data_IF_336524215992
#
_entry.id   IF_336524215992
#
_cell.length_a   1.000
_cell.length_b   1.000
_cell.length_c   1.000
_cell.angle_alpha   90.00
_cell.angle_beta   90.00
_cell.angle_gamma   90.00
#
_symmetry.space_group_name_H-M   'P 1'
#
loop_
_entity.id
_entity.type
_entity.pdbx_description
1 polymer ?
#
# COMPACT_ATOMS: atom_id res chain seq x y z
N UNK A 1 10.76 3.33 -25.94
CA UNK A 1 10.13 4.19 -24.69
C UNK A 1 11.28 4.44 -23.58
N UNK A 2 11.36 5.33 -23.16
CA UNK A 2 12.18 5.59 -21.80
C UNK A 2 11.32 5.52 -20.05
N UNK A 3 12.04 5.54 -19.29
CA UNK A 3 11.48 5.65 -18.07
C UNK A 3 12.59 6.22 -17.11
N UNK A 4 12.12 7.31 -16.34
CA UNK A 4 13.27 7.58 -15.13
C UNK A 4 13.56 6.49 -14.23
N UNK A 5 14.61 6.33 -13.82
CA UNK A 5 14.72 5.32 -12.14
C UNK A 5 14.04 5.42 -11.50
N UNK A 6 13.97 7.20 -10.76
CA UNK A 6 12.75 7.22 -9.84
C UNK A 6 11.37 7.05 -10.18
N UNK A 7 10.89 7.07 -11.61
CA UNK A 7 9.64 7.03 -11.83
C UNK A 7 9.84 5.02 -11.81
N UNK A 8 10.35 4.56 -12.32
CA UNK A 8 10.42 2.90 -12.09
C UNK A 8 10.14 2.33 -10.77
N UNK A 9 10.70 3.07 -9.81
CA UNK A 9 10.92 3.11 -8.32
C UNK A 9 9.09 3.63 -8.01
N UNK A 10 8.73 4.49 -8.06
CA UNK A 10 7.44 4.92 -7.78
C UNK A 10 6.61 4.07 -8.45
N UNK A 11 6.43 3.50 -9.83
CA UNK A 11 5.97 2.33 -9.77
C UNK A 11 5.91 0.93 -9.32
N UNK A 12 7.22 0.47 -8.63
CA UNK A 12 7.13 -0.82 -8.07
C UNK A 12 6.70 -0.42 -6.88
N UNK A 13 6.95 0.64 -6.19
CA UNK A 13 6.26 0.66 -5.13
C UNK A 13 4.25 1.00 -5.09
N UNK A 14 4.05 2.01 -6.10
CA UNK A 14 2.86 2.03 -5.89
C UNK A 14 1.99 0.96 -6.70
N UNK A 15 2.40 0.28 -7.63
CA UNK A 15 1.68 -0.82 -8.33
C UNK A 15 2.42 -2.00 -7.97
N UNK A 16 3.24 -2.30 -7.83
CA UNK A 16 4.10 -3.11 -7.42
C UNK A 16 4.14 -3.95 -5.80
N UNK A 17 4.34 -2.94 -4.73
CA UNK A 17 3.75 -3.16 -3.89
C UNK A 17 2.23 -3.19 -3.18
N UNK A 18 1.67 -2.16 -3.45
CA UNK A 18 0.67 -1.24 -2.75
C UNK A 18 -0.33 -1.97 -3.93
N UNK A 19 -0.39 -2.71 -4.91
CA UNK A 19 -1.20 -3.11 -6.61
C UNK A 19 -1.68 -4.64 -5.84
N UNK A 20 -0.61 -4.95 -5.52
CA UNK A 20 -0.28 -6.60 -4.94
C UNK A 20 -0.81 -6.90 -3.51
N UNK A 21 -1.02 -5.98 -2.76
CA UNK A 21 -1.05 -5.52 -1.67
C UNK A 21 -2.71 -5.70 -1.47
N UNK A 22 -3.05 -5.04 -2.17
CA UNK A 22 -4.78 -4.80 -1.95
C UNK A 22 -5.56 -5.53 -2.95
N UNK A 23 -4.76 -6.47 -4.06
CA UNK A 23 -5.40 -7.90 -4.69
C UNK A 23 -5.00 -9.28 -3.17
N UNK A 24 -3.94 -9.14 -2.33
CA UNK A 24 -3.56 -9.85 -1.34
C UNK A 24 -4.68 -9.64 -0.13
N UNK A 25 -4.94 -8.45 0.09
CA UNK A 25 -6.44 -8.20 1.19
C UNK A 25 -7.52 -8.85 0.55
N UNK A 26 -8.27 -8.94 -0.38
CA UNK A 26 -9.87 -9.45 -1.27
C UNK A 26 -9.71 -10.73 -0.95
N UNK A 27 -8.62 -11.34 -0.84
CA UNK A 27 -7.63 -13.23 -1.18
C UNK A 27 -8.16 -13.26 0.50
N UNK A 28 -7.20 -12.65 1.63
CA UNK A 28 -7.57 -12.83 3.12
C UNK A 28 -8.77 -12.61 3.72
N UNK A 29 -9.36 -12.17 2.98
CA UNK A 29 -10.74 -11.40 3.25
C UNK A 29 -11.97 -12.45 2.98
N UNK A 30 -12.06 -12.99 1.93
CA UNK A 30 -12.55 -14.45 1.12
C UNK A 30 -12.09 -15.50 2.33
N UNK A 31 -10.99 -15.39 2.32
CA UNK A 31 -10.48 -16.87 2.80
C UNK A 31 -11.30 -17.17 4.62
N UNK A 32 -10.98 -15.89 5.01
CA UNK A 32 -11.08 -15.42 6.53
C UNK A 32 -13.00 -15.52 6.45
N UNK A 33 -13.46 -15.06 6.28
CA UNK A 33 -15.12 -15.19 5.90
C UNK A 33 -15.85 -16.66 5.62
N UNK A 34 -15.40 -17.11 4.35
CA UNK A 34 -15.53 -18.38 3.88
C UNK A 34 -15.50 -19.55 4.75
N UNK A 35 -13.88 -19.56 4.88
CA UNK A 35 -13.38 -20.84 5.91
C UNK A 35 -13.82 -20.80 7.23
N UNK A 36 -13.58 -19.30 7.95
CA UNK A 36 -13.67 -19.14 9.51
C UNK A 36 -14.91 -18.83 9.75
N UNK A 37 -15.88 -18.68 9.25
CA UNK A 37 -17.51 -18.26 9.48
C UNK A 37 -17.66 -19.39 10.65
N UNK A 38 -18.56 -19.39 11.43
CA UNK A 38 -19.42 -20.33 12.00
C UNK A 38 -19.73 -21.33 11.74
N UNK A 39 -20.78 -20.91 10.35
CA UNK A 39 -21.40 -21.60 9.07
C UNK A 39 -20.31 -22.56 8.45
N UNK A 40 -19.22 -22.33 8.25
CA UNK A 40 -18.23 -23.09 7.20
C UNK A 40 -18.25 -24.89 8.12
N UNK A 41 -19.19 -25.57 7.46
CA UNK A 41 -19.10 -27.35 7.46
C UNK A 41 -17.72 -27.59 7.20
N UNK A 42 -16.94 -27.00 6.67
CA UNK A 42 -15.36 -28.18 6.43
C UNK A 42 -14.84 -27.96 7.45
N UNK A 43 -13.84 -29.00 7.66
CA UNK A 43 -13.02 -29.11 8.65
C UNK A 43 -11.98 -28.10 8.25
N UNK A 44 -10.84 -27.28 9.17
CA UNK A 44 -9.77 -26.30 8.68
C UNK A 44 -8.60 -27.10 9.09
N UNK A 45 -7.90 -27.51 8.01
CA UNK A 45 -6.57 -28.38 8.26
C UNK A 45 -5.66 -27.66 8.59
N UNK A 46 -4.54 -28.35 9.20
CA UNK A 46 -2.97 -28.14 9.50
C UNK A 46 -2.49 -27.19 8.24
N UNK A 47 -2.79 -28.09 6.93
CA UNK A 47 -2.06 -27.05 5.55
C UNK A 47 -2.98 -25.97 5.58
N UNK A 48 -4.55 -25.57 6.22
CA UNK A 48 -5.33 -24.44 5.78
C UNK A 48 -4.83 -23.46 6.55
N UNK A 49 -4.33 -23.67 8.03
CA UNK A 49 -3.97 -22.64 8.81
C UNK A 49 -2.43 -22.51 8.79
N UNK A 50 -1.54 -23.36 8.56
CA UNK A 50 -0.50 -23.12 8.21
C UNK A 50 0.05 -21.77 6.69
N UNK A 51 -0.76 -22.56 5.43
CA UNK A 51 -1.25 -21.38 4.63
C UNK A 51 -1.46 -19.88 4.95
N UNK A 52 -2.84 -19.70 5.65
CA UNK A 52 -3.43 -18.52 6.36
C UNK A 52 -2.51 -18.04 7.15
N UNK A 53 -1.96 -18.16 8.00
CA UNK A 53 -0.32 -18.04 8.82
C UNK A 53 0.88 -17.09 7.90
N UNK A 54 1.35 -17.91 7.07
CA UNK A 54 2.09 -17.49 6.04
C UNK A 54 1.54 -16.50 5.34
N UNK A 55 0.49 -16.41 4.61
CA UNK A 55 -0.32 -15.72 4.25
C UNK A 55 -0.21 -14.16 4.47
N UNK A 56 -1.19 -14.06 6.01
CA UNK A 56 -0.89 -12.95 6.91
C UNK A 56 0.34 -12.04 7.57
N UNK A 57 1.39 -13.22 7.60
CA UNK A 57 3.20 -12.76 7.36
C UNK A 57 3.18 -12.28 6.54
N UNK A 58 3.00 -13.14 5.18
CA UNK A 58 3.98 -12.10 3.73
C UNK A 58 2.91 -10.80 3.60
N UNK A 59 1.98 -11.21 3.87
CA UNK A 59 1.08 -9.46 3.84
C UNK A 59 1.78 -8.45 4.95
N UNK A 60 1.91 -8.68 6.11
CA UNK A 60 2.62 -7.72 6.58
C UNK A 60 3.63 -7.61 6.32
N UNK A 61 5.30 -7.86 5.87
CA UNK A 61 5.95 -7.56 5.34
C UNK A 61 5.87 -6.48 4.30
N UNK A 62 5.08 -7.23 3.44
CA UNK A 62 4.70 -6.16 1.99
C UNK A 62 4.20 -5.02 2.08
N UNK A 63 3.40 -4.97 3.22
CA UNK A 63 2.92 -3.74 3.66
C UNK A 63 3.34 -2.86 4.58
N UNK A 64 4.33 -3.33 4.82
CA UNK A 64 5.80 -2.85 5.82
C UNK A 64 6.71 -1.69 4.59
N UNK A 65 6.95 -3.34 3.73
CA UNK A 65 8.09 -2.98 2.81
C UNK A 65 7.36 -1.35 1.79
N UNK A 66 6.04 -1.39 1.20
CA UNK A 66 5.40 -0.36 0.89
C UNK A 66 5.24 0.88 1.67
N UNK A 67 4.87 0.98 2.90
CA UNK A 67 4.89 1.85 3.73
C UNK A 67 5.97 2.70 4.10
N UNK A 68 7.38 1.64 4.06
CA UNK A 68 8.88 2.65 4.36
C UNK A 68 9.40 3.09 3.20
N UNK A 69 8.98 2.05 1.77
CA UNK A 69 10.02 2.33 0.56
C UNK A 69 8.81 4.02 0.16
N UNK A 70 7.63 4.28 0.63
CA UNK A 70 6.96 5.37 0.58
C UNK A 70 7.61 6.65 1.15
N UNK A 71 7.88 6.49 2.29
CA UNK A 71 8.29 7.46 3.50
C UNK A 71 9.39 7.96 3.50
N UNK A 72 10.46 6.82 2.51
CA UNK A 72 11.99 7.07 3.63
C UNK A 72 12.69 7.07 1.68
N UNK A 73 11.76 6.43 0.73
CA UNK A 73 12.85 6.72 -0.73
C UNK A 73 11.22 7.81 -1.54
N UNK A 74 10.46 7.50 -2.16
CA UNK A 74 9.33 7.82 -2.33
C UNK A 74 9.20 9.57 -2.17
N UNK A 75 9.12 9.90 -1.31
CA UNK A 75 8.31 11.13 -0.17
C UNK A 75 9.60 12.21 -0.33
N UNK A 76 10.88 11.68 -0.01
CA UNK A 76 12.08 12.80 -0.44
C UNK A 76 12.04 13.37 -1.47
N UNK A 77 11.86 12.49 -2.48
CA UNK A 77 11.68 13.09 -3.96
C UNK A 77 10.60 13.74 -4.43
N UNK A 78 9.52 13.62 -3.86
CA UNK A 78 8.11 14.13 -3.92
C UNK A 78 8.67 15.91 -3.62
N UNK A 79 9.01 16.09 -2.09
CA UNK A 79 9.50 16.93 -1.11
C UNK A 79 10.83 17.82 -1.99
N UNK A 80 11.16 17.07 -2.57
CA UNK A 80 12.15 17.84 -3.41
C UNK A 80 11.94 19.56 -3.40
N UNK A 81 13.30 20.74 -2.35
CA UNK A 81 13.38 21.75 -3.15
C UNK A 81 13.55 22.16 -4.18
N UNK A 82 12.89 23.53 -4.56
CA UNK A 82 13.44 23.77 -5.82
C UNK A 82 14.53 25.20 -5.91
N UNK A 83 15.39 24.91 -5.71
CA UNK A 83 16.09 25.76 -5.88
C UNK A 83 15.90 27.91 -6.81
N UNK A 84 15.91 28.58 -6.02
CA UNK A 84 15.62 30.03 -6.34
C UNK A 84 15.87 30.76 -7.92
N UNK A 85 14.68 30.89 -8.12
CA UNK A 85 14.93 31.17 -9.93
C UNK A 85 14.40 30.21 -10.29
N UNK A 86 13.91 28.87 -9.66
CA UNK A 86 13.23 28.11 -10.87
C UNK A 86 12.05 28.48 -11.24
N UNK A 87 11.70 28.42 -13.00
CA UNK A 87 10.90 28.82 -13.51
C UNK A 87 10.47 27.17 -13.79
N UNK A 88 11.20 26.63 -14.19
CA UNK A 88 10.44 24.69 -15.16
C UNK A 88 10.19 23.92 -13.22
N UNK A 89 8.76 23.60 -12.33
CA UNK A 89 8.45 23.09 -11.76
C UNK A 89 8.88 21.57 -11.84
N UNK A 90 8.59 21.22 -12.98
CA UNK A 90 8.46 19.78 -13.44
C UNK A 90 9.40 18.33 -12.51
N UNK A 91 10.69 18.65 -12.03
CA UNK A 91 11.41 18.02 -11.09
C UNK A 91 10.83 18.10 -10.03
N UNK A 92 10.03 19.17 -8.94
CA UNK A 92 9.59 19.09 -7.88
C UNK A 92 8.22 18.94 -7.94
N UNK A 93 7.88 18.34 -7.51
CA UNK A 93 6.32 17.25 -7.75
C UNK A 93 5.63 18.50 -6.77
N UNK A 94 5.76 18.24 -5.21
CA UNK A 94 5.35 18.62 -4.34
C UNK A 94 4.83 20.61 -5.32
N UNK A 95 6.19 21.34 -5.13
CA UNK A 95 6.02 22.79 -5.83
C UNK A 95 5.13 22.58 -6.88
N UNK A 96 5.22 21.74 -7.55
CA UNK A 96 4.15 21.83 -8.98
C UNK A 96 2.78 21.83 -8.99
N UNK A 97 2.40 20.81 -7.64
CA UNK A 97 1.16 20.82 -7.49
C UNK A 97 0.38 21.71 -6.95
N UNK A 98 1.61 22.77 -5.83
CA UNK A 98 1.11 24.11 -4.74
C UNK A 98 1.31 25.29 -6.36
N UNK A 99 2.03 24.66 -7.05
CA UNK A 99 2.06 26.20 -8.15
C UNK A 99 0.40 26.42 -8.52
N UNK A 100 -0.68 25.81 -8.98
CA UNK A 100 -2.08 25.77 -9.36
C UNK A 100 -2.88 25.41 -8.53
N UNK A 101 -4.01 26.50 -8.63
CA UNK A 101 -5.11 25.88 -7.65
C UNK A 101 -5.83 24.79 -8.00
N UNK A 102 -5.99 24.27 -9.34
CA UNK A 102 -6.38 23.35 -9.74
C UNK A 102 -5.77 22.20 -9.12
N UNK A 103 -4.91 21.72 -8.76
CA UNK A 103 -3.78 20.94 -8.46
C UNK A 103 -3.43 20.87 -6.63
N UNK A 104 -4.04 21.94 -5.65
CA UNK A 104 -3.15 22.21 -4.52
C UNK A 104 -4.06 21.52 -3.44
N UNK A 105 -5.15 20.88 -3.97
CA UNK A 105 -5.92 20.16 -3.27
C UNK A 105 -5.31 18.44 -2.59
N UNK A 106 -4.61 18.19 -4.22
CA UNK A 106 -3.88 17.24 -4.06
C UNK A 106 -2.53 16.93 -3.05
N UNK A 107 -1.81 18.17 -2.65
CA UNK A 107 -0.68 18.11 -1.35
C UNK A 107 -2.21 18.54 -0.63
N UNK A 108 -2.30 19.51 -0.45
CA UNK A 108 -2.99 19.99 1.25
C UNK A 108 -3.95 18.96 1.88
N UNK A 109 -4.78 18.02 1.04
CA UNK A 109 -5.67 16.85 1.55
C UNK A 109 -5.42 15.74 0.99
N UNK A 110 -4.79 15.02 -0.37
CA UNK A 110 -4.23 14.09 -0.80
C UNK A 110 -2.83 13.28 -0.12
N UNK A 111 -2.09 14.00 -0.09
CA UNK A 111 -0.26 14.29 1.04
C UNK A 111 -0.71 13.78 2.34
N UNK A 112 -1.50 14.78 2.93
CA UNK A 112 -1.89 14.53 4.31
C UNK A 112 -2.21 13.35 5.08
N UNK A 113 -3.82 12.84 3.82
CA UNK A 113 -4.18 11.67 4.12
C UNK A 113 -3.08 10.49 3.70
N UNK A 114 -2.75 10.42 3.03
CA UNK A 114 -1.88 9.44 2.53
C UNK A 114 -0.70 8.80 3.17
N UNK A 115 0.27 10.30 4.00
CA UNK A 115 0.92 9.98 5.14
C UNK A 115 0.96 9.36 6.60
N UNK A 116 -0.21 9.69 6.78
CA UNK A 116 -1.04 9.40 8.00
C UNK A 116 -1.78 7.94 7.81
N UNK A 117 -2.69 8.05 6.78
CA UNK A 117 -3.76 6.71 6.61
C UNK A 117 -2.98 5.41 6.14
N UNK A 118 -2.23 5.43 5.20
CA UNK A 118 -1.21 4.45 4.96
C UNK A 118 -0.62 3.72 6.03
N UNK A 119 -0.12 4.38 7.33
CA UNK A 119 0.47 3.48 8.42
C UNK A 119 -0.31 2.64 8.91
N UNK A 120 -1.85 3.15 8.78
CA UNK A 120 -2.98 1.45 9.64
C UNK A 120 -2.94 0.59 8.67
N UNK A 121 -2.17 0.62 7.24
CA UNK A 121 -2.25 -0.64 6.76
C UNK A 121 -1.55 -1.61 7.33
N UNK A 122 -0.21 -1.40 7.32
CA UNK A 122 0.78 -2.52 8.14
C UNK A 122 0.62 -2.75 9.47
N UNK A 123 0.49 -1.29 10.52
CA UNK A 123 0.23 -1.57 11.46
C UNK A 123 -0.91 -3.19 12.17
N UNK A 124 -2.66 -2.70 11.42
CA UNK A 124 -3.45 -3.64 11.14
C UNK A 124 -3.65 -4.77 11.01
N UNK A 125 -2.37 -5.10 9.80
CA UNK A 125 -2.08 -6.22 9.20
C UNK A 125 -1.66 -7.33 10.10
N UNK A 126 -0.87 -6.53 10.50
CA UNK A 126 0.34 -6.66 12.14
C UNK A 126 -0.53 -7.56 12.76
N UNK A 127 -1.41 -6.97 13.49
CA UNK A 127 -2.36 -7.08 14.29
C UNK A 127 -3.31 -8.42 14.40
N UNK A 128 -3.38 -8.39 12.77
CA UNK A 128 -4.12 -9.66 12.56
C UNK A 128 -3.15 -10.53 12.13
N UNK A 129 -2.03 -10.68 11.81
CA UNK A 129 -1.35 -11.76 11.85
C UNK A 129 -0.86 -12.21 13.48
N UNK A 130 -0.45 -11.21 13.94
CA UNK A 130 -0.24 -11.98 15.54
C UNK A 130 -1.29 -12.80 16.16
N UNK A 131 -2.32 -11.97 15.84
CA UNK A 131 -3.47 -12.94 16.67
C UNK A 131 -4.25 -14.15 15.87
N UNK A 132 -3.63 -14.59 14.78
CA UNK A 132 -3.80 -15.41 13.69
C UNK A 132 -2.53 -16.61 14.15
N UNK A 133 -1.70 -16.36 14.61
CA UNK A 133 0.19 -17.14 14.42
C UNK A 133 -0.65 -17.22 16.12
N UNK A 134 -1.36 -16.34 17.21
CA UNK A 134 -1.47 -17.02 18.28
C UNK A 134 -2.58 -18.09 18.30
N UNK A 135 -3.77 -17.93 17.80
CA UNK A 135 -4.42 -18.95 17.78
C UNK A 135 -5.19 -19.81 17.03
N UNK A 136 -4.52 -19.44 15.74
CA UNK A 136 -4.73 -20.54 14.53
C UNK A 136 -6.46 -20.77 13.91
N UNK A 137 -6.17 -22.10 13.73
CA UNK A 137 -7.45 -22.35 13.73
C UNK A 137 -8.83 -22.26 15.01
N UNK A 138 -8.32 -22.23 15.86
CA UNK A 138 -8.97 -21.78 17.09
C UNK A 138 -10.09 -20.84 17.77
N UNK A 139 -9.68 -19.62 16.29
CA UNK A 139 -10.61 -18.38 15.79
C UNK A 139 -12.14 -18.66 16.13
N UNK A 140 -12.15 -19.70 14.84
CA UNK A 140 -13.51 -20.23 14.81
C UNK A 140 -14.50 -20.45 15.48
N UNK A 141 -13.82 -20.60 16.79
CA UNK A 141 -14.72 -21.03 18.08
C UNK A 141 -14.90 -19.92 19.36
N UNK A 142 -14.02 -18.92 18.58
CA UNK A 142 -14.00 -17.84 19.51
C UNK A 142 -14.72 -16.37 18.48
N UNK A 143 -15.92 -16.04 18.27
CA UNK A 143 -16.39 -14.84 17.25
C UNK A 143 -15.90 -13.58 17.54
N UNK A 144 -15.55 -13.20 18.73
CA UNK A 144 -14.25 -11.98 19.18
C UNK A 144 -13.03 -12.24 18.40
N UNK A 145 -12.67 -12.93 18.66
CA UNK A 145 -11.26 -13.05 17.90
C UNK A 145 -11.25 -12.97 16.49
N UNK A 146 -12.24 -13.90 15.80
CA UNK A 146 -12.49 -13.66 14.20
C UNK A 146 -12.83 -12.11 13.75
N UNK A 147 -13.83 -11.90 14.94
CA UNK A 147 -13.88 -10.37 14.10
C UNK A 147 -13.04 -9.43 14.27
N UNK A 148 -12.68 -9.53 14.93
CA UNK A 148 -11.12 -9.01 15.49
C UNK A 148 -9.78 -8.57 14.08
N UNK A 149 -9.79 -9.78 13.91
CA UNK A 149 -8.71 -10.46 12.43
C UNK A 149 -9.38 -9.67 11.49
N UNK A 150 -10.71 -9.97 10.72
CA UNK A 150 -11.52 -9.58 9.99
C UNK A 150 -11.42 -8.12 9.97
N UNK A 151 -11.54 -7.49 11.29
CA UNK A 151 -11.83 -6.08 10.86
C UNK A 151 -10.49 -5.03 10.92
N UNK A 152 -9.46 -5.93 11.45
CA UNK A 152 -7.92 -5.47 11.12
C UNK A 152 -7.61 -5.90 9.78
N UNK A 153 -8.06 -6.89 9.18
CA UNK A 153 -7.86 -6.60 7.43
C UNK A 153 -8.57 -6.20 6.60
N UNK A 154 -10.05 -5.35 7.30
CA UNK A 154 -10.61 -4.59 6.89
C UNK A 154 -10.01 -3.13 6.82
N UNK A 155 -9.75 -2.67 7.75
CA UNK A 155 -8.83 -1.40 8.47
C UNK A 155 -7.86 -1.54 7.60
N UNK A 156 -7.01 -2.66 7.11
CA UNK A 156 -5.99 -2.40 6.41
C UNK A 156 -6.06 -2.19 5.00
N UNK A 157 -7.13 -2.98 4.39
CA UNK A 157 -7.28 -2.77 3.20
C UNK A 157 -7.86 -1.85 2.51
N UNK A 158 -9.23 -0.93 3.44
CA UNK A 158 -9.43 0.33 3.34
C UNK A 158 -8.49 1.58 3.53
N UNK A 159 -7.20 1.45 4.28
CA UNK A 159 -5.94 2.09 4.26
C UNK A 159 -5.33 2.20 3.47
N UNK A 160 -4.79 0.85 2.88
CA UNK A 160 -4.46 0.89 1.69
C UNK A 160 -4.86 1.48 0.68
N UNK A 161 -5.73 1.21 0.21
CA UNK A 161 -6.72 1.79 -0.86
C UNK A 161 -6.91 3.40 -0.64
N UNK A 162 -7.11 3.74 0.55
CA UNK A 162 -6.86 5.18 0.20
C UNK A 162 -5.53 5.92 -0.12
N UNK A 163 -4.69 5.44 0.38
CA UNK A 163 -3.37 5.63 -0.05
C UNK A 163 -2.73 5.40 -0.87
N UNK A 164 -3.10 3.97 -1.95
CA UNK A 164 -2.81 3.81 -3.15
C UNK A 164 -3.70 4.95 -4.14
N UNK A 165 -5.15 5.15 -3.91
CA UNK A 165 -5.82 6.11 -4.99
C UNK A 165 -5.02 7.62 -4.53
N UNK A 166 -4.95 8.22 -3.66
CA UNK A 166 -4.01 9.59 -3.79
C UNK A 166 -3.01 8.98 -3.98
N UNK A 167 -1.84 8.08 -3.65
CA UNK A 167 -0.75 8.12 -4.48
C UNK A 167 -0.55 8.03 -6.40
N UNK A 168 -1.62 7.48 -6.49
CA UNK A 168 -2.00 7.16 -8.05
C UNK A 168 -2.17 8.86 -8.49
N UNK A 169 -3.07 9.32 -7.88
CA UNK A 169 -3.89 10.86 -8.51
C UNK A 169 -2.36 11.29 -8.25
N UNK A 170 -1.68 11.49 -7.10
CA UNK A 170 -0.77 12.66 -6.94
C UNK A 170 0.64 12.27 -7.92
N UNK A 171 1.04 11.32 -8.29
CA UNK A 171 1.64 10.78 -9.59
C UNK A 171 1.10 10.76 -10.62
N UNK A 172 0.04 11.01 -11.03
CA UNK A 172 -0.68 12.02 -12.45
C UNK A 172 -0.24 12.92 -12.66
N UNK A 173 -0.75 13.56 -11.76
CA UNK A 173 -1.24 15.29 -11.73
C UNK A 173 0.75 16.07 -11.37
N UNK A 174 1.40 15.20 -10.72
CA UNK A 174 3.10 15.67 -10.57
C UNK A 174 3.64 14.21 -10.19
N UNK A 175 4.58 13.88 -11.37
CA UNK A 175 4.65 12.78 -11.74
C UNK A 175 6.10 12.82 -11.18
N UNK A 176 6.76 11.53 -10.27
CA UNK A 176 8.24 11.45 -9.85
C UNK A 176 9.17 11.40 -10.65
N UNK A 177 9.93 12.47 -11.48
CA UNK A 177 10.75 12.06 -12.33
C UNK A 177 12.51 12.32 -11.68
N UNK A 178 12.95 11.87 -12.16
CA UNK A 178 14.32 12.29 -12.19
C UNK A 178 16.03 10.88 -11.80
N UNK A 179 16.90 10.65 -12.25
CA UNK A 179 17.98 10.02 -11.56
C UNK A 179 18.54 9.38 -13.47
N UNK A 180 18.91 8.22 -13.54
CA UNK A 180 19.54 7.97 -15.06
C UNK A 180 17.99 7.67 -15.77
N UNK A 181 18.41 7.79 -17.34
CA UNK A 181 17.23 7.44 -17.96
C UNK A 181 17.43 6.02 -18.57
N UNK A 182 16.25 5.03 -18.41
CA UNK A 182 16.62 3.62 -18.48
C UNK A 182 15.48 3.63 -19.96
N UNK A 183 16.18 2.92 -21.36
CA UNK A 183 15.50 2.54 -22.36
C UNK A 183 15.03 1.26 -22.43
N UNK A 184 13.49 1.23 -22.08
CA UNK A 184 13.26 -0.09 -22.44
C UNK A 184 13.29 -0.91 -23.95
N UNK A 185 12.81 -0.22 -25.16
CA UNK A 185 12.91 -0.59 -26.11
C UNK A 185 13.63 0.44 -27.16
N UNK A 186 14.81 -0.21 -28.21
CA UNK A 186 15.67 0.13 -29.20
C UNK A 186 14.27 0.04 -30.27
N UNK A 187 14.07 1.08 -30.65
CA UNK A 187 13.19 1.21 -32.16
C UNK A 187 14.17 0.34 -33.20
N UNK A 188 13.57 -0.60 -33.95
CA UNK A 188 13.92 -0.65 -35.16
C UNK A 188 13.86 0.17 -36.24
#
# INVERSE_FOLDING_TARGET
MEITTRSLWTLIHGMGFGGLYLLACSGAIVELWRRYSPAGRTPITAKDETFLRLYLVVMSLLAWVAVLTGAYIVYPWYRAAAPAGTSNLAGFPQRLLMSSASTIAWHSIGMEWKEHVAWFAPISITMASAVFIKYGREIKNHPQLRNAVLCFVLISFLAAGIAGFFGAEIDDHAPIRGGSAIRLVHGE
#
